data_IF_519236042966
#
_entry.id   IF_519236042966
#
_cell.length_a   1.000
_cell.length_b   1.000
_cell.length_c   1.000
_cell.angle_alpha   90.00
_cell.angle_beta   90.00
_cell.angle_gamma   90.00
#
_symmetry.space_group_name_H-M   'P 1'
#
loop_
_entity.id
_entity.type
_entity.pdbx_description
1 polymer ?
#
# COMPACT_ATOMS: atom_id res chain seq x y z
N UNK A 1 27.00 16.07 -20.31
CA UNK A 1 26.38 15.88 -18.78
C UNK A 1 26.35 16.99 -18.48
N UNK A 2 25.20 17.34 -17.62
CA UNK A 2 24.71 17.88 -16.43
C UNK A 2 24.58 17.87 -15.33
N UNK A 3 23.96 18.55 -14.34
CA UNK A 3 23.58 18.50 -13.01
C UNK A 3 22.40 19.25 -12.61
N UNK A 4 21.55 18.36 -11.79
CA UNK A 4 20.20 18.75 -11.22
C UNK A 4 20.08 19.43 -10.20
N UNK A 5 21.62 20.11 -9.46
CA UNK A 5 21.67 20.51 -8.17
C UNK A 5 20.67 21.90 -7.78
N UNK A 6 20.73 22.58 -8.64
CA UNK A 6 19.98 23.93 -8.13
C UNK A 6 18.89 24.42 -9.64
N UNK A 7 17.97 23.74 -10.05
CA UNK A 7 17.59 23.67 -11.51
C UNK A 7 16.36 22.49 -11.37
N UNK A 8 15.27 23.07 -12.27
CA UNK A 8 14.41 22.32 -12.50
C UNK A 8 14.80 21.36 -13.70
N UNK A 9 14.40 20.08 -13.86
CA UNK A 9 15.01 19.28 -15.08
C UNK A 9 13.62 18.52 -15.63
N UNK A 10 13.49 18.55 -16.65
CA UNK A 10 12.15 17.47 -17.14
C UNK A 10 12.62 16.48 -18.43
N UNK A 11 12.22 15.14 -17.99
CA UNK A 11 12.47 14.04 -18.58
C UNK A 11 11.53 13.83 -19.22
N UNK A 12 11.18 13.87 -20.47
CA UNK A 12 9.99 13.50 -21.71
C UNK A 12 10.69 12.69 -22.53
N UNK A 13 10.04 11.78 -22.86
CA UNK A 13 9.79 10.93 -24.08
C UNK A 13 8.59 10.27 -24.84
N UNK A 14 8.58 9.96 -25.88
CA UNK A 14 7.18 9.02 -26.07
C UNK A 14 7.41 7.31 -26.31
N UNK A 15 5.99 6.64 -25.83
CA UNK A 15 6.42 5.17 -25.95
C UNK A 15 4.72 5.15 -26.50
N UNK A 16 5.06 4.10 -27.18
CA UNK A 16 4.12 3.32 -27.86
C UNK A 16 4.28 1.74 -27.93
N UNK A 17 3.66 0.97 -27.67
CA UNK A 17 3.36 -0.48 -28.03
C UNK A 17 2.23 -0.90 -29.34
N UNK A 18 3.01 -1.77 -30.29
CA UNK A 18 2.35 -1.40 -31.67
C UNK A 18 1.02 -3.00 -31.52
N UNK A 19 1.08 -3.37 -30.83
CA UNK A 19 0.43 -4.79 -30.03
C UNK A 19 0.08 -4.22 -28.52
N UNK A 20 -0.89 -4.82 -28.19
CA UNK A 20 -1.30 -5.11 -26.21
C UNK A 20 0.25 -5.69 -26.22
N UNK A 21 0.90 -5.08 -25.20
CA UNK A 21 1.87 -5.71 -24.63
C UNK A 21 1.49 -6.32 -23.23
N UNK A 22 2.10 -7.63 -23.85
CA UNK A 22 1.32 -8.48 -22.21
C UNK A 22 2.47 -8.25 -20.85
N UNK A 23 3.86 -8.73 -21.03
CA UNK A 23 4.86 -8.22 -20.54
C UNK A 23 5.89 -7.58 -20.94
N UNK A 24 6.51 -6.56 -20.76
CA UNK A 24 7.65 -5.73 -21.34
C UNK A 24 7.70 -4.36 -20.45
N UNK A 25 8.65 -3.97 -20.39
CA UNK A 25 9.22 -2.64 -19.89
C UNK A 25 9.04 -1.74 -21.01
N UNK A 26 8.79 -0.21 -20.83
CA UNK A 26 8.37 1.09 -21.76
C UNK A 26 9.47 2.11 -21.15
N UNK A 27 10.10 1.83 -20.15
CA UNK A 27 10.96 2.97 -19.50
C UNK A 27 12.31 3.54 -19.69
N UNK A 28 12.75 4.30 -19.77
CA UNK A 28 14.17 4.90 -19.39
C UNK A 28 15.30 5.07 -18.05
N UNK A 29 15.96 4.76 -18.52
CA UNK A 29 17.21 4.84 -17.38
C UNK A 29 18.00 6.17 -17.60
N UNK A 30 17.90 6.82 -16.69
CA UNK A 30 18.99 7.95 -16.44
C UNK A 30 19.87 8.06 -15.83
N UNK A 31 21.31 8.01 -16.24
CA UNK A 31 22.44 7.90 -15.92
C UNK A 31 23.56 8.91 -15.61
N UNK A 32 24.22 8.53 -14.59
CA UNK A 32 25.71 9.70 -15.05
C UNK A 32 26.58 9.44 -16.33
N UNK A 33 27.76 10.27 -16.47
CA UNK A 33 28.11 9.63 -17.88
C UNK A 33 28.88 8.46 -17.36
N UNK A 34 28.92 7.67 -18.56
CA UNK A 34 29.79 6.51 -18.50
C UNK A 34 30.81 6.60 -19.36
N UNK A 35 31.84 5.77 -19.05
CA UNK A 35 33.10 6.45 -19.95
C UNK A 35 33.13 5.10 -21.02
N UNK A 36 32.49 3.88 -21.02
CA UNK A 36 32.25 3.21 -22.12
C UNK A 36 30.84 2.76 -21.86
N UNK A 37 30.39 2.77 -22.38
CA UNK A 37 28.27 3.00 -23.08
C UNK A 37 28.22 1.59 -23.12
N UNK A 38 28.85 0.92 -23.66
CA UNK A 38 28.71 -0.44 -23.94
C UNK A 38 28.85 -1.88 -22.63
N UNK A 39 29.38 -0.95 -21.73
CA UNK A 39 29.16 -1.98 -20.40
C UNK A 39 28.06 -1.63 -19.60
N UNK A 40 26.83 -0.90 -20.17
CA UNK A 40 25.59 -0.75 -19.87
C UNK A 40 24.99 -2.38 -19.36
N UNK A 41 24.08 -2.65 -18.49
CA UNK A 41 23.59 -4.01 -18.35
C UNK A 41 22.63 -3.54 -17.24
N UNK A 42 21.92 -4.47 -16.87
CA UNK A 42 20.54 -4.25 -15.81
C UNK A 42 21.26 -4.03 -14.66
N UNK A 43 22.27 -4.57 -14.39
CA UNK A 43 23.19 -4.36 -13.32
C UNK A 43 23.58 -2.79 -13.01
N UNK A 44 24.10 -2.04 -13.85
CA UNK A 44 24.35 -0.65 -13.74
C UNK A 44 24.01 0.51 -13.02
N UNK A 45 24.66 1.35 -12.56
CA UNK A 45 24.09 2.27 -11.78
C UNK A 45 23.06 3.01 -12.86
N UNK A 46 22.33 3.65 -12.51
CA UNK A 46 21.31 4.63 -12.70
C UNK A 46 21.02 5.61 -11.84
N UNK A 47 20.77 6.97 -12.04
CA UNK A 47 20.21 8.09 -11.01
C UNK A 47 19.06 7.69 -11.47
N UNK A 48 17.69 7.59 -12.16
CA UNK A 48 16.57 7.73 -12.31
C UNK A 48 16.09 6.50 -12.92
N UNK A 49 14.91 5.63 -13.04
CA UNK A 49 14.38 5.15 -13.90
C UNK A 49 12.94 5.25 -13.77
N UNK A 50 12.40 6.33 -15.06
CA UNK A 50 11.28 6.14 -15.28
C UNK A 50 10.27 5.96 -16.68
N UNK A 51 9.11 5.51 -16.56
CA UNK A 51 8.21 4.75 -17.54
C UNK A 51 7.20 3.80 -17.08
N UNK A 52 6.20 3.58 -18.19
CA UNK A 52 6.03 2.34 -18.17
C UNK A 52 6.34 1.12 -18.02
N UNK A 53 5.14 0.04 -17.05
CA UNK A 53 6.13 -1.24 -16.94
C UNK A 53 5.14 -2.19 -16.99
N UNK A 54 4.33 -3.33 -17.54
CA UNK A 54 3.92 -4.08 -17.34
C UNK A 54 4.25 -5.78 -18.07
N UNK A 55 3.61 -6.50 -16.78
CA UNK A 55 3.87 -7.31 -16.83
C UNK A 55 2.84 -8.56 -16.12
N UNK A 56 1.72 -9.18 -16.95
CA UNK A 56 0.27 -9.88 -16.99
C UNK A 56 -0.76 -8.84 -15.93
N UNK A 57 -0.99 -9.06 -14.77
CA UNK A 57 -1.73 -7.72 -14.00
C UNK A 57 -1.10 -6.80 -13.15
N UNK A 58 0.39 -7.18 -13.23
CA UNK A 58 1.01 -5.82 -12.74
C UNK A 58 1.38 -4.88 -13.77
N UNK A 59 1.03 -3.54 -13.53
CA UNK A 59 1.44 -3.02 -14.50
C UNK A 59 1.24 -1.46 -13.70
N UNK A 60 2.33 -0.55 -13.82
CA UNK A 60 2.68 0.60 -13.25
C UNK A 60 3.59 1.73 -14.14
N UNK A 61 3.64 2.75 -13.84
CA UNK A 61 4.46 3.52 -14.34
C UNK A 61 5.17 3.58 -13.12
N UNK A 62 6.55 3.10 -13.23
CA UNK A 62 7.87 3.34 -12.29
C UNK A 62 8.15 4.71 -12.53
N UNK A 63 8.66 4.88 -11.68
CA UNK A 63 9.55 6.10 -10.87
C UNK A 63 10.56 5.71 -9.51
N UNK A 64 11.34 5.71 -10.18
CA UNK A 64 12.85 4.79 -9.23
C UNK A 64 13.87 6.03 -9.33
N UNK A 65 14.11 5.98 -7.95
CA UNK A 65 15.39 6.64 -7.68
C UNK A 65 16.45 6.22 -7.13
N UNK A 66 18.16 6.19 -7.19
CA UNK A 66 19.09 5.73 -6.72
C UNK A 66 19.69 7.12 -6.05
N UNK A 67 19.99 6.20 -4.06
CA UNK A 67 20.38 7.36 -3.57
C UNK A 67 22.10 6.83 -3.39
N UNK A 68 22.74 6.52 -4.29
CA UNK A 68 24.27 6.31 -4.14
C UNK A 68 24.57 5.07 -3.77
N UNK A 69 23.54 4.25 -3.19
CA UNK A 69 23.61 2.64 -2.49
C UNK A 69 22.70 1.39 -3.28
N UNK A 70 21.50 2.05 -3.35
CA UNK A 70 19.89 1.48 -3.21
C UNK A 70 19.52 2.09 -4.46
N UNK A 71 18.44 1.13 -5.35
CA UNK A 71 17.28 1.64 -6.31
C UNK A 71 15.91 1.96 -5.26
N UNK A 72 15.73 3.44 -4.72
CA UNK A 72 14.82 3.06 -4.26
C UNK A 72 13.48 3.46 -5.03
N UNK A 73 12.76 2.51 -4.53
CA UNK A 73 10.85 2.49 -5.17
C UNK A 73 9.72 3.18 -4.85
N UNK A 74 9.13 4.08 -5.33
CA UNK A 74 8.01 4.63 -4.86
C UNK A 74 6.95 3.71 -3.82
N UNK A 75 6.55 3.99 -2.84
CA UNK A 75 5.70 3.90 -1.44
C UNK A 75 4.46 3.11 -2.32
N UNK A 76 4.09 3.96 -3.69
CA UNK A 76 2.51 3.58 -4.12
C UNK A 76 2.83 3.69 -5.56
N UNK A 77 2.28 2.72 -6.43
CA UNK A 77 2.38 2.64 -7.47
C UNK A 77 1.87 4.06 -8.13
N UNK A 78 2.66 4.71 -9.40
CA UNK A 78 1.73 5.11 -10.49
C UNK A 78 1.31 5.03 -11.14
N UNK A 79 -0.29 5.20 -11.28
CA UNK A 79 -1.18 4.96 -12.62
C UNK A 79 -0.34 4.68 -13.74
N UNK A 80 -0.68 3.07 -14.32
CA UNK A 80 -0.31 2.50 -15.78
C UNK A 80 -1.26 3.47 -16.90
N UNK A 81 -1.15 3.86 -17.69
CA UNK A 81 -1.34 4.50 -18.92
C UNK A 81 -1.40 4.00 -20.05
N UNK A 82 -0.54 3.22 -20.32
CA UNK A 82 -0.47 2.26 -21.45
C UNK A 82 -1.48 1.25 -22.06
N UNK A 83 -2.42 1.13 -21.69
CA UNK A 83 -3.13 0.12 -22.20
C UNK A 83 -3.85 0.19 -23.49
N UNK A 84 -3.24 0.91 -24.10
CA UNK A 84 -3.81 0.65 -25.80
C UNK A 84 -2.48 0.63 -26.93
N UNK A 85 -2.60 0.65 -28.04
CA UNK A 85 -1.73 0.68 -29.18
C UNK A 85 -0.98 1.97 -29.45
N UNK A 86 -1.55 3.24 -29.25
CA UNK A 86 -1.44 4.52 -29.22
C UNK A 86 -0.09 5.19 -28.55
N UNK A 87 0.49 6.13 -29.05
CA UNK A 87 1.67 6.49 -28.49
C UNK A 87 1.76 7.53 -27.58
N UNK A 88 1.81 7.09 -26.20
CA UNK A 88 2.16 8.25 -24.86
C UNK A 88 3.11 8.74 -25.22
N UNK A 89 3.09 10.36 -24.51
CA UNK A 89 3.95 10.86 -23.89
C UNK A 89 4.34 10.71 -22.44
N UNK A 90 5.20 10.71 -21.68
CA UNK A 90 5.80 10.35 -20.31
C UNK A 90 6.56 11.89 -19.88
N UNK A 91 6.14 12.42 -18.93
CA UNK A 91 7.19 12.74 -18.88
C UNK A 91 7.08 13.40 -17.26
N UNK A 92 8.17 13.67 -16.81
CA UNK A 92 8.78 13.67 -15.34
C UNK A 92 9.71 14.97 -15.44
N UNK A 93 8.74 15.64 -14.14
CA UNK A 93 9.79 16.92 -13.80
C UNK A 93 10.84 17.05 -12.40
N UNK A 94 11.59 16.83 -12.24
CA UNK A 94 12.62 16.72 -11.08
C UNK A 94 12.83 18.05 -10.54
N UNK A 95 12.36 18.88 -9.28
CA UNK A 95 12.49 20.47 -9.43
C UNK A 95 13.82 20.15 -7.73
N UNK A 96 14.25 21.82 -7.86
CA UNK A 96 15.86 21.60 -6.67
C UNK A 96 14.98 21.65 -5.45
N UNK A 97 13.57 21.70 -4.94
CA UNK A 97 13.61 21.47 -3.73
C UNK A 97 12.84 19.60 -3.18
N UNK A 98 13.31 19.20 -3.86
CA UNK A 98 13.03 17.50 -3.69
C UNK A 98 11.53 17.08 -3.55
N UNK A 99 10.74 17.73 -5.24
CA UNK A 99 9.52 17.17 -4.96
C UNK A 99 9.90 17.15 -6.66
N UNK A 100 8.86 16.28 -7.14
CA UNK A 100 8.62 15.62 -8.29
C UNK A 100 6.97 16.30 -9.10
N UNK A 101 7.43 16.07 -9.88
CA UNK A 101 5.58 15.54 -10.89
C UNK A 101 5.94 14.70 -11.94
N UNK A 102 4.49 14.11 -12.11
CA UNK A 102 4.42 13.17 -13.66
C UNK A 102 3.30 13.47 -14.20
N UNK A 103 2.96 13.49 -15.49
CA UNK A 103 2.38 13.62 -16.35
C UNK A 103 2.09 12.58 -17.63
N UNK A 104 1.12 12.02 -17.67
CA UNK A 104 1.06 11.25 -19.33
C UNK A 104 0.20 12.03 -20.30
N UNK A 105 0.70 12.46 -21.64
CA UNK A 105 -0.37 12.77 -22.15
C UNK A 105 -0.26 14.61 -21.89
N UNK A 106 0.43 15.22 -21.03
CA UNK A 106 0.04 16.40 -20.32
C UNK A 106 -0.64 16.20 -19.08
N UNK A 107 -1.88 15.03 -18.62
CA UNK A 107 -2.44 15.00 -17.81
C UNK A 107 -1.52 14.45 -16.34
N UNK A 108 -1.57 15.33 -15.28
CA UNK A 108 -1.15 15.14 -14.61
C UNK A 108 -1.27 13.43 -13.36
N UNK A 109 -0.49 12.75 -13.27
CA UNK A 109 -0.84 12.00 -12.48
C UNK A 109 -0.40 11.94 -10.96
N UNK A 110 0.75 12.55 -10.85
CA UNK A 110 1.01 12.86 -9.45
C UNK A 110 2.01 14.25 -9.36
N UNK A 111 1.87 15.00 -8.07
CA UNK A 111 3.00 15.77 -7.78
C UNK A 111 3.25 16.26 -6.50
N UNK A 112 4.58 15.81 -5.80
CA UNK A 112 4.63 15.60 -4.26
C UNK A 112 6.52 15.31 -4.01
N UNK A 113 6.11 15.11 -3.06
CA UNK A 113 7.87 15.45 -1.82
C UNK A 113 8.19 13.65 -2.54
N UNK A 114 9.52 13.91 -2.54
CA UNK A 114 10.39 12.64 -3.04
C UNK A 114 10.37 11.79 -1.37
N UNK A 115 10.92 12.34 -0.22
CA UNK A 115 11.03 12.12 1.33
C UNK A 115 9.45 11.45 1.46
N UNK A 116 8.29 11.67 1.44
CA UNK A 116 7.12 11.76 1.73
C UNK A 116 6.80 10.40 1.11
N UNK A 117 7.09 9.97 -0.28
CA UNK A 117 6.93 8.99 -0.88
C UNK A 117 7.60 7.88 -1.66
N UNK A 118 8.44 8.29 -1.51
CA UNK A 118 9.64 7.34 -1.29
C UNK A 118 10.32 7.11 -0.26
N UNK A 119 10.95 5.47 0.14
CA UNK A 119 11.51 5.07 1.58
C UNK A 119 12.55 5.49 1.39
N UNK A 120 13.13 6.62 1.63
CA UNK A 120 14.55 6.61 1.48
C UNK A 120 15.82 6.37 2.75
N UNK A 121 14.59 6.20 3.89
CA UNK A 121 15.56 5.91 5.16
C UNK A 121 14.31 5.67 5.90
N UNK A 122 15.04 5.53 7.23
CA UNK A 122 14.15 5.29 8.35
C UNK A 122 13.01 6.83 8.57
N UNK A 123 11.87 6.65 9.29
CA UNK A 123 10.98 7.79 9.53
C UNK A 123 11.57 8.71 10.71
N UNK A 124 11.18 10.26 10.14
CA UNK A 124 11.18 11.22 11.13
C UNK A 124 10.91 11.57 12.21
N UNK A 125 9.97 10.29 12.80
CA UNK A 125 9.29 9.84 14.07
C UNK A 125 8.79 8.95 13.91
N UNK A 126 8.59 8.10 15.30
CA UNK A 126 8.34 6.69 15.37
C UNK A 126 7.28 6.52 16.53
N UNK A 127 6.43 5.61 16.82
CA UNK A 127 5.92 5.51 17.72
C UNK A 127 6.81 5.39 19.33
N UNK A 128 6.51 6.11 20.19
CA UNK A 128 7.00 6.01 21.96
C UNK A 128 6.98 4.44 21.94
N UNK A 129 8.09 3.82 21.88
CA UNK A 129 7.91 2.66 22.49
C UNK A 129 8.00 2.05 24.26
N UNK A 130 8.10 3.63 24.95
CA UNK A 130 7.75 3.31 26.09
C UNK A 130 6.37 4.23 26.23
N UNK A 131 5.45 4.63 25.64
CA UNK A 131 4.14 5.19 25.84
C UNK A 131 3.30 4.00 25.54
N UNK A 132 2.58 3.84 26.34
CA UNK A 132 1.25 2.78 26.64
C UNK A 132 -0.17 2.87 26.73
N UNK A 133 -0.88 2.71 26.22
CA UNK A 133 -1.98 3.09 26.36
C UNK A 133 -2.27 3.06 28.32
N UNK A 134 -3.08 4.28 28.71
CA UNK A 134 -3.62 4.21 29.94
C UNK A 134 -4.93 3.45 30.04
N UNK A 135 -5.07 2.71 31.66
CA UNK A 135 -5.67 2.00 32.01
C UNK A 135 -7.09 2.84 32.01
N UNK A 136 -7.12 3.72 32.23
CA UNK A 136 -8.24 4.79 32.48
C UNK A 136 -8.81 5.20 30.62
N UNK A 137 -8.13 5.00 29.81
CA UNK A 137 -8.50 5.25 28.33
C UNK A 137 -9.17 4.18 27.47
N UNK A 138 -10.47 4.71 27.70
CA UNK A 138 -11.67 4.26 26.88
C UNK A 138 -11.65 4.41 25.64
N UNK A 139 -11.52 3.32 24.68
CA UNK A 139 -11.51 3.04 23.38
C UNK A 139 -12.83 2.59 22.70
N UNK A 140 -13.28 1.77 23.88
CA UNK A 140 -14.20 1.44 22.87
C UNK A 140 -15.52 2.48 22.96
N UNK A 141 -16.15 2.53 21.58
CA UNK A 141 -16.91 3.51 21.86
C UNK A 141 -18.71 3.02 22.17
N UNK A 142 -18.73 1.76 22.36
CA UNK A 142 -19.90 1.49 22.84
C UNK A 142 -19.99 0.66 24.31
N UNK A 143 -20.29 0.01 25.34
CA UNK A 143 -20.58 0.09 26.34
C UNK A 143 -22.06 -1.31 26.77
N UNK A 144 -22.15 -2.18 27.26
CA UNK A 144 -22.87 -2.64 27.75
C UNK A 144 -23.81 -1.97 28.93
N UNK A 145 -25.57 -1.82 28.62
CA UNK A 145 -26.08 -0.54 29.69
C UNK A 145 -25.61 -1.21 31.20
N UNK A 146 -25.62 -0.39 31.75
CA UNK A 146 -25.55 -1.25 33.24
C UNK A 146 -26.61 -0.86 34.03
N UNK A 147 -27.92 -0.41 33.34
CA UNK A 147 -29.26 -0.27 33.56
C UNK A 147 -30.27 -1.26 32.84
N UNK A 148 -29.86 -2.30 32.04
CA UNK A 148 -30.11 -3.01 31.40
C UNK A 148 -30.10 -4.45 32.33
N UNK A 149 -30.99 -5.28 32.77
CA UNK A 149 -30.95 -6.50 33.52
C UNK A 149 -31.35 -7.48 32.74
N UNK A 150 -30.79 -8.84 32.90
CA UNK A 150 -31.62 -10.61 32.64
C UNK A 150 -33.12 -10.26 32.77
N UNK A 151 -34.22 -10.23 32.03
CA UNK A 151 -34.98 -10.65 32.26
C UNK A 151 -35.61 -12.00 33.50
N UNK A 152 -36.41 -11.76 34.21
CA UNK A 152 -36.29 -13.31 34.58
C UNK A 152 -37.14 -14.43 33.94
N UNK A 153 -37.39 -14.09 33.20
CA UNK A 153 -38.25 -14.75 31.48
C UNK A 153 -36.77 -15.44 30.86
N UNK A 154 -35.74 -15.12 30.76
CA UNK A 154 -35.21 -14.96 29.90
C UNK A 154 -34.43 -16.71 30.14
N UNK A 155 -35.05 -17.61 29.36
CA UNK A 155 -34.08 -18.98 29.29
C UNK A 155 -32.92 -19.12 28.35
N UNK A 156 -32.34 -19.50 29.39
CA UNK A 156 -30.85 -19.97 28.35
C UNK A 156 -30.46 -21.14 28.11
N UNK A 157 -31.15 -22.18 29.05
CA UNK A 157 -31.36 -23.34 29.36
C UNK A 157 -31.96 -23.99 27.48
N UNK A 158 -30.82 -24.41 26.87
CA UNK A 158 -31.50 -25.04 25.55
C UNK A 158 -32.10 -26.48 25.59
N UNK A 159 -31.67 -26.66 26.44
CA UNK A 159 -32.52 -28.50 26.41
C UNK A 159 -33.04 -28.51 28.00
N UNK A 160 -34.46 -29.62 28.05
CA UNK A 160 -34.92 -29.41 29.21
C UNK A 160 -35.44 -30.97 28.74
N UNK A 161 -35.70 -31.82 30.48
CA UNK A 161 -36.37 -32.74 30.52
C UNK A 161 -37.52 -33.33 29.78
N UNK A 162 -37.83 -34.36 28.85
CA UNK A 162 -38.85 -34.62 28.39
C UNK A 162 -39.99 -35.15 29.47
N UNK A 163 -40.86 -34.03 29.98
CA UNK A 163 -41.62 -34.55 31.04
C UNK A 163 -43.10 -35.23 30.44
N UNK A 164 -43.15 -35.81 29.18
CA UNK A 164 -43.72 -36.67 28.74
C UNK A 164 -43.50 -37.91 28.18
N UNK A 165 -41.88 -38.51 28.18
CA UNK A 165 -41.55 -39.46 28.32
C UNK A 165 -41.28 -40.76 29.56
N UNK A 166 -42.22 -41.48 29.46
CA UNK A 166 -41.79 -42.55 30.69
C UNK A 166 -40.76 -43.57 30.30
N UNK A 167 -40.84 -44.38 31.02
CA UNK A 167 -39.82 -45.27 31.07
C UNK A 167 -40.47 -46.45 30.46
N UNK A 168 -39.50 -46.80 29.38
CA UNK A 168 -39.89 -48.28 28.22
C UNK A 168 -40.20 -49.24 29.15
N UNK A 169 -41.12 -50.63 28.91
CA UNK A 169 -41.69 -51.37 29.72
C UNK A 169 -40.78 -52.56 29.58
N UNK A 170 -39.79 -52.55 28.82
CA UNK A 170 -38.45 -53.40 28.61
C UNK A 170 -37.06 -53.40 29.10
N UNK A 171 -37.07 -51.72 30.58
CA UNK A 171 -35.80 -51.32 30.76
C UNK A 171 -35.48 -52.11 31.97
N UNK A 172 -34.35 -52.37 32.11
CA UNK A 172 -34.03 -53.25 33.28
C UNK A 172 -32.90 -52.34 34.01
N UNK A 173 -33.59 -51.97 35.78
CA UNK A 173 -32.34 -51.37 36.44
C UNK A 173 -30.69 -51.88 36.39
N UNK A 174 -30.99 -53.09 36.37
CA UNK A 174 -29.99 -53.76 37.11
C UNK A 174 -28.98 -54.01 35.89
N UNK A 175 -28.78 -54.17 34.48
CA UNK A 175 -28.31 -54.07 33.51
C UNK A 175 -27.84 -52.87 32.84
N UNK A 176 -28.97 -51.76 32.92
CA UNK A 176 -29.30 -50.63 31.84
C UNK A 176 -28.50 -49.56 32.68
N UNK A 177 -29.13 -49.41 34.47
CA UNK A 177 -28.75 -48.70 34.96
C UNK A 177 -30.55 -47.40 35.81
N UNK A 178 -30.25 -46.53 36.31
CA UNK A 178 -31.47 -45.81 36.53
C UNK A 178 -31.72 -45.27 35.43
N UNK A 179 -32.93 -45.41 34.97
CA UNK A 179 -33.73 -44.76 33.94
C UNK A 179 -33.71 -42.98 34.42
N UNK A 180 -32.87 -42.14 33.04
CA UNK A 180 -32.89 -40.83 33.12
C UNK A 180 -34.04 -40.30 31.53
N UNK A 181 -34.70 -39.62 32.64
CA UNK A 181 -35.84 -38.79 31.19
C UNK A 181 -34.98 -38.32 30.37
N UNK A 182 -34.84 -38.23 28.07
CA UNK A 182 -34.28 -37.70 27.28
C UNK A 182 -34.67 -36.05 27.61
N UNK A 183 -33.41 -35.76 27.15
CA UNK A 183 -33.47 -33.81 27.32
C UNK A 183 -34.05 -33.73 25.70
N UNK A 184 -35.05 -32.75 25.59
CA UNK A 184 -35.61 -32.28 24.19
C UNK A 184 -35.14 -30.83 24.26
N UNK A 185 -35.32 -30.36 23.16
CA UNK A 185 -34.98 -28.75 23.08
C UNK A 185 -35.96 -27.98 23.72
N UNK A 186 -35.67 -27.09 24.44
CA UNK A 186 -36.77 -26.53 25.60
C UNK A 186 -37.24 -25.23 24.37
N UNK A 187 -38.61 -25.08 24.29
CA UNK A 187 -39.04 -24.00 23.53
C UNK A 187 -38.94 -23.06 24.00
N UNK A 188 -38.94 -22.87 25.25
CA UNK A 188 -38.86 -21.52 25.91
C UNK A 188 -37.18 -20.47 25.33
N UNK A 189 -36.37 -21.53 25.28
CA UNK A 189 -34.91 -20.69 24.98
C UNK A 189 -34.49 -19.87 23.87
N UNK A 190 -34.14 -18.64 24.72
CA UNK A 190 -34.04 -16.98 23.80
C UNK A 190 -32.64 -16.67 23.54
N UNK A 191 -31.78 -17.85 23.66
CA UNK A 191 -30.37 -17.66 23.52
C UNK A 191 -29.45 -16.91 24.44
N UNK A 192 -28.02 -17.32 24.57
CA UNK A 192 -27.28 -16.27 25.95
C UNK A 192 -27.92 -14.85 25.75
N UNK A 193 -27.79 -14.73 27.08
CA UNK A 193 -28.59 -13.06 27.25
C UNK A 193 -27.51 -12.13 27.08
N UNK A 194 -27.76 -11.15 26.44
CA UNK A 194 -26.86 -10.04 26.16
C UNK A 194 -27.55 -8.64 26.06
N UNK A 195 -26.35 -7.95 27.21
CA UNK A 195 -27.33 -6.58 27.73
C UNK A 195 -26.98 -5.39 26.45
N UNK A 196 -28.49 -4.60 26.12
CA UNK A 196 -28.28 -3.73 25.23
C UNK A 196 -26.75 -3.22 25.00
N UNK A 197 -26.28 -3.23 24.25
CA UNK A 197 -25.16 -1.63 23.95
C UNK A 197 -25.78 -0.17 23.79
N UNK A 198 -25.13 0.60 24.35
CA UNK A 198 -25.24 2.21 24.28
C UNK A 198 -23.94 2.74 24.34
N UNK A 199 -23.82 3.84 23.74
CA UNK A 199 -22.43 4.35 23.99
C UNK A 199 -22.22 4.86 24.92
N UNK A 200 -20.77 4.81 24.99
CA UNK A 200 -19.74 4.74 26.19
C UNK A 200 -19.61 6.08 26.36
N UNK A 201 -20.17 6.92 27.57
CA UNK A 201 -19.99 8.50 27.99
C UNK A 201 -18.17 8.38 27.99
N UNK A 202 -17.73 8.03 28.05
CA UNK A 202 -16.34 7.70 28.86
C UNK A 202 -15.21 7.61 27.70
N UNK A 203 -15.74 7.46 26.37
CA UNK A 203 -14.58 6.96 25.01
C UNK A 203 -14.23 8.28 24.77
N UNK A 204 -12.76 8.45 24.97
CA UNK A 204 -12.02 8.88 24.40
C UNK A 204 -11.10 8.87 22.88
N UNK A 205 -11.46 8.06 22.37
CA UNK A 205 -11.47 7.58 20.76
C UNK A 205 -10.46 6.48 20.70
N UNK A 206 -9.85 6.29 19.62
CA UNK A 206 -8.87 5.02 19.52
C UNK A 206 -7.46 5.94 19.87
N UNK A 207 -7.26 5.02 21.62
CA UNK A 207 -5.79 5.19 21.42
C UNK A 207 -4.92 4.96 20.54
N UNK A 208 -3.49 6.02 20.32
CA UNK A 208 -2.37 5.95 19.86
C UNK A 208 -1.05 6.46 20.12
N UNK A 209 0.31 5.79 20.50
CA UNK A 209 1.01 5.95 21.28
C UNK A 209 1.59 7.77 20.65
N UNK A 210 2.15 8.15 21.54
CA UNK A 210 2.72 9.70 21.26
C UNK A 210 3.91 9.02 20.29
N UNK A 211 4.17 10.10 19.31
CA UNK A 211 4.97 10.53 17.90
C UNK A 211 6.33 10.46 19.00
N UNK A 212 7.66 10.35 18.75
CA UNK A 212 8.76 10.58 18.72
C UNK A 212 9.88 11.02 18.25
N UNK A 213 10.90 11.45 18.02
CA UNK A 213 12.09 11.87 16.99
C UNK A 213 12.64 10.64 16.85
N UNK A 214 12.58 10.09 15.87
CA UNK A 214 13.56 8.60 15.80
C UNK A 214 14.99 9.17 15.97
N UNK A 215 15.75 8.31 16.48
CA UNK A 215 17.20 8.66 16.68
C UNK A 215 18.05 8.04 15.90
N UNK A 216 17.54 7.15 15.01
CA UNK A 216 17.97 6.41 13.76
C UNK A 216 17.90 7.41 12.36
N UNK A 217 17.15 8.37 12.61
CA UNK A 217 16.90 9.19 11.60
C UNK A 217 17.92 10.07 10.95
N UNK A 218 18.47 10.00 9.64
CA UNK A 218 19.62 10.50 9.11
C UNK A 218 19.01 11.48 7.81
N UNK A 219 19.02 12.76 8.82
CA UNK A 219 18.28 13.33 7.05
C UNK A 219 19.12 13.41 5.96
N UNK A 220 17.67 12.98 4.70
CA UNK A 220 18.54 13.27 3.74
C UNK A 220 19.30 13.69 2.72
N UNK A 221 20.56 14.09 2.86
CA UNK A 221 21.13 15.26 1.67
C UNK A 221 20.45 15.22 0.53
N UNK A 222 19.84 16.22 -0.02
CA UNK A 222 19.55 17.11 -0.92
C UNK A 222 19.24 15.58 -2.12
N UNK A 223 18.21 15.26 -2.34
CA UNK A 223 17.42 13.99 -3.09
C UNK A 223 17.42 14.05 -4.91
N UNK A 224 17.27 15.30 -4.98
CA UNK A 224 16.99 15.56 -6.21
C UNK A 224 18.50 16.43 -6.59
N UNK A 225 19.98 15.95 -6.16
CA UNK A 225 21.05 15.91 -6.78
C UNK A 225 21.49 14.91 -7.75
N UNK A 226 21.88 15.10 -8.71
CA UNK A 226 22.12 14.48 -9.71
C UNK A 226 22.87 14.75 -10.72
N UNK A 227 23.98 14.03 -11.13
CA UNK A 227 25.10 14.36 -12.16
C UNK A 227 24.52 13.05 -13.46
N UNK A 228 24.27 13.74 -14.32
CA UNK A 228 23.45 12.97 -15.25
C UNK A 228 24.34 13.03 -16.57
N UNK A 229 24.42 11.93 -17.18
CA UNK A 229 25.96 11.73 -19.09
C UNK A 229 25.17 10.88 -19.76
N UNK A 230 24.03 9.82 -19.71
CA UNK A 230 23.42 8.77 -20.42
C UNK A 230 21.84 9.01 -20.32
N UNK A 231 21.64 8.62 -21.43
CA UNK A 231 20.11 7.90 -21.32
C UNK A 231 20.07 6.56 -21.99
N UNK A 232 19.72 5.54 -20.93
CA UNK A 232 19.55 3.71 -21.30
C UNK A 232 18.25 3.32 -21.58
N UNK A 233 18.13 2.55 -22.58
CA UNK A 233 16.94 1.91 -22.83
C UNK A 233 17.41 0.38 -22.34
N UNK A 234 17.07 -0.24 -21.48
CA UNK A 234 17.89 -1.84 -21.01
C UNK A 234 16.38 -2.18 -20.42
N UNK A 235 15.42 -2.49 -21.43
CA UNK A 235 14.04 -3.21 -20.78
C UNK A 235 14.07 -4.41 -21.26
N UNK A 236 13.45 -5.61 -20.34
CA UNK A 236 13.10 -6.84 -21.47
C UNK A 236 11.99 -6.75 -21.69
N UNK A 237 11.28 -7.65 -22.63
CA UNK A 237 10.31 -7.68 -23.64
C UNK A 237 9.86 -8.97 -23.62
N UNK A 238 9.35 -9.93 -23.80
CA UNK A 238 8.23 -10.86 -23.88
C UNK A 238 8.06 -10.98 -25.24
N UNK A 239 7.27 -9.58 -26.26
CA UNK A 239 6.63 -9.41 -27.34
C UNK A 239 7.79 -8.48 -27.81
N UNK A 240 8.41 -8.33 -28.66
CA UNK A 240 8.89 -7.02 -29.46
C UNK A 240 7.22 -6.23 -29.67
N UNK A 241 7.73 -5.16 -29.73
CA UNK A 241 6.83 -3.92 -30.43
C UNK A 241 6.68 -2.91 -29.94
N UNK A 242 7.42 -2.49 -28.69
CA UNK A 242 7.69 -1.11 -28.49
C UNK A 242 8.44 -0.21 -29.47
N UNK A 243 7.90 1.08 -29.40
CA UNK A 243 8.57 1.91 -30.48
C UNK A 243 8.74 3.10 -28.87
N UNK A 244 10.10 3.90 -29.42
CA UNK A 244 10.47 4.84 -28.34
C UNK A 244 10.64 6.08 -29.50
N UNK A 245 9.86 7.10 -28.97
CA UNK A 245 10.35 8.29 -29.81
C UNK A 245 10.71 9.86 -29.01
N UNK A 246 11.26 11.13 -29.62
CA UNK A 246 11.12 11.85 -29.21
C UNK A 246 11.58 11.77 -27.99
N UNK A 247 12.97 11.48 -27.33
CA UNK A 247 13.24 11.97 -26.07
C UNK A 247 14.20 13.23 -25.95
N UNK A 248 13.49 13.63 -24.82
CA UNK A 248 14.33 15.11 -24.60
C UNK A 248 14.92 14.66 -23.45
N UNK A 249 15.73 15.79 -22.94
CA UNK A 249 15.51 16.13 -21.47
C UNK A 249 16.45 17.71 -21.52
N UNK A 250 15.60 18.24 -20.42
CA UNK A 250 15.95 19.84 -20.53
C UNK A 250 15.62 20.65 -19.56
N UNK A 251 16.13 21.78 -18.87
CA UNK A 251 15.08 22.50 -18.08
C UNK A 251 14.62 23.59 -18.31
N UNK A 252 13.90 23.77 -19.48
CA UNK A 252 13.35 24.80 -20.20
C UNK A 252 11.87 23.97 -20.39
N UNK A 253 10.79 24.42 -19.50
CA UNK A 253 9.35 23.95 -20.30
C UNK A 253 8.75 24.40 -21.64
N UNK A 254 9.29 25.28 -21.61
CA UNK A 254 8.64 25.39 -23.73
C UNK A 254 9.12 24.68 -24.51
N UNK A 255 10.55 24.50 -24.29
CA UNK A 255 11.05 23.37 -24.77
C UNK A 255 10.72 21.87 -24.71
N UNK A 256 10.03 21.84 -23.97
CA UNK A 256 9.58 20.50 -23.55
C UNK A 256 7.80 20.39 -23.78
N UNK A 257 7.54 21.53 -24.28
CA UNK A 257 6.24 21.65 -24.46
C UNK A 257 6.10 21.72 -25.83
N UNK A 258 7.06 22.54 -26.64
CA UNK A 258 7.18 22.92 -27.90
C UNK A 258 6.84 21.22 -29.00
#
# INVERSE_FOLDING_TARGET
PFSSEDKEVIFQYQVKYEENMDCGGGYLKFAPKMDNISDFNSESTYNIMFGPDKCGFNRRTHLIFNNGKDNILKTDDLPYKQDDTVSHVYRLTLRPNDTVKVEVDGEEIFDGSIEENWKYGEPAEIDDPEDSKPEDWVDSPMMDDPEDKKPEDWVEEAKIPDEKATQPEDWDEEEDGEWERPMIDNPDYKGPWMAKRIANPDYKGEWKPKKIANPDYVPLEKIHKYDFGAVFLDVWQVNSGAIFDNIIVTDDVKEADA
#
